data_IF_267123797370
#
_entry.id   IF_267123797370
#
_cell.length_a   1.000
_cell.length_b   1.000
_cell.length_c   1.000
_cell.angle_alpha   90.00
_cell.angle_beta   90.00
_cell.angle_gamma   90.00
#
_symmetry.space_group_name_H-M   'P 1'
#
loop_
_entity.id
_entity.type
_entity.pdbx_description
1 polymer ?
#
# COMPACT_ATOMS: atom_id res chain seq x y z
N UNK A 1 88.76 14.59 73.74
CA UNK A 1 88.55 15.71 72.87
C UNK A 1 88.07 15.76 72.01
N UNK A 2 86.94 16.45 72.01
CA UNK A 2 85.73 15.80 71.63
C UNK A 2 85.35 16.77 69.98
N UNK A 3 85.47 16.25 68.69
CA UNK A 3 85.46 16.81 67.50
C UNK A 3 83.44 16.70 67.43
N UNK A 4 82.82 17.95 67.40
CA UNK A 4 81.69 17.70 67.02
C UNK A 4 80.98 17.80 65.48
N UNK A 5 80.79 17.11 65.15
CA UNK A 5 80.28 16.84 63.50
C UNK A 5 78.77 17.65 63.42
N UNK A 6 78.92 18.76 62.43
CA UNK A 6 77.84 19.63 61.80
C UNK A 6 77.33 18.72 60.88
N UNK A 7 76.31 18.26 60.66
CA UNK A 7 75.22 17.48 59.60
C UNK A 7 74.86 18.79 58.88
N UNK A 8 75.20 19.16 57.92
CA UNK A 8 74.00 20.02 57.02
C UNK A 8 72.96 19.29 56.61
N UNK A 9 71.71 19.43 56.69
CA UNK A 9 70.94 19.06 56.01
C UNK A 9 70.33 20.21 55.32
N UNK A 10 70.94 19.42 53.38
CA UNK A 10 70.16 19.85 52.35
C UNK A 10 68.91 19.48 51.74
N UNK A 11 67.64 20.55 52.09
CA UNK A 11 66.57 20.59 51.55
C UNK A 11 66.26 20.84 49.92
N UNK A 12 66.50 19.72 49.28
CA UNK A 12 65.91 19.55 47.72
C UNK A 12 64.60 20.26 47.70
N UNK A 13 64.32 21.00 47.47
CA UNK A 13 62.77 21.69 47.22
C UNK A 13 62.30 21.58 45.52
N UNK A 14 61.87 20.11 45.47
CA UNK A 14 61.31 20.17 43.92
C UNK A 14 60.12 20.67 43.59
N UNK A 15 60.20 21.58 42.52
CA UNK A 15 59.27 22.25 41.86
C UNK A 15 58.74 21.48 41.21
N UNK A 16 57.54 20.77 41.21
CA UNK A 16 56.62 19.81 40.12
C UNK A 16 55.83 21.18 39.10
N UNK A 17 56.25 21.22 38.26
CA UNK A 17 55.74 21.93 37.29
C UNK A 17 55.19 21.12 36.38
N UNK A 18 53.25 21.19 37.20
CA UNK A 18 52.52 20.50 36.55
C UNK A 18 52.05 21.35 35.29
N UNK A 19 52.20 20.44 34.07
CA UNK A 19 51.79 21.00 32.55
C UNK A 19 50.41 20.59 32.49
N UNK A 20 49.58 21.64 32.80
CA UNK A 20 48.42 21.86 32.47
C UNK A 20 47.90 21.54 31.03
N UNK A 21 48.12 20.27 29.92
CA UNK A 21 47.75 20.44 28.24
C UNK A 21 46.21 20.83 28.30
N UNK A 22 45.80 21.23 28.25
CA UNK A 22 44.51 21.88 27.38
C UNK A 22 44.07 20.47 26.54
N UNK A 23 43.49 20.01 26.94
CA UNK A 23 42.22 19.13 26.18
C UNK A 23 41.64 20.04 25.10
N UNK A 24 41.97 20.03 24.61
CA UNK A 24 40.66 20.55 23.00
C UNK A 24 39.70 19.33 22.73
N UNK A 25 38.60 19.68 23.85
CA UNK A 25 37.12 18.69 23.49
C UNK A 25 36.79 19.50 22.23
N UNK A 26 36.66 18.87 21.20
CA UNK A 26 36.09 18.77 19.91
C UNK A 26 34.89 19.24 20.15
N UNK A 27 34.31 20.40 19.80
CA UNK A 27 32.81 20.81 19.71
C UNK A 27 32.17 19.26 19.13
N UNK A 28 30.66 18.85 19.67
CA UNK A 28 29.96 18.09 19.21
C UNK A 28 29.67 18.05 18.02
N UNK A 29 29.29 17.57 16.59
CA UNK A 29 29.03 18.04 15.36
C UNK A 29 27.57 18.76 16.18
N UNK A 30 26.89 19.92 14.96
CA UNK A 30 25.71 20.14 15.49
C UNK A 30 25.04 19.77 14.38
N UNK A 31 23.81 19.41 14.59
CA UNK A 31 22.87 18.78 13.64
C UNK A 31 21.83 20.03 13.20
N UNK A 32 21.82 20.55 12.29
CA UNK A 32 21.06 21.34 11.13
C UNK A 32 19.82 20.95 10.64
N UNK A 33 18.74 21.49 10.90
CA UNK A 33 17.19 21.01 9.91
C UNK A 33 17.54 21.47 8.89
N UNK A 34 17.31 20.72 8.01
CA UNK A 34 17.18 21.06 6.36
C UNK A 34 15.63 20.71 5.64
N UNK A 35 14.75 20.40 6.65
CA UNK A 35 13.57 20.68 6.53
C UNK A 35 12.46 19.65 5.96
N UNK A 36 11.21 19.70 5.78
CA UNK A 36 10.54 18.18 6.14
C UNK A 36 10.62 17.42 5.31
N UNK A 37 10.49 15.84 5.30
CA UNK A 37 10.03 14.82 4.36
C UNK A 37 9.08 14.95 3.91
N UNK A 38 9.34 14.85 2.60
CA UNK A 38 7.80 14.94 1.71
C UNK A 38 7.87 13.47 1.17
N UNK A 39 6.99 12.62 1.01
CA UNK A 39 6.83 11.71 0.10
C UNK A 39 5.83 11.59 -0.51
N UNK A 40 4.82 12.90 -0.82
CA UNK A 40 3.98 12.92 -1.56
C UNK A 40 3.00 14.13 -1.29
N UNK A 41 1.84 14.31 -1.97
CA UNK A 41 0.54 15.26 -1.65
C UNK A 41 -0.50 14.64 -1.54
N UNK A 42 -1.11 15.76 0.07
CA UNK A 42 -2.41 15.08 0.53
C UNK A 42 -3.35 16.26 -0.63
N UNK A 43 -4.57 15.73 -0.52
CA UNK A 43 -5.97 16.97 -1.28
C UNK A 43 -7.07 15.61 -0.58
N UNK A 44 -8.17 17.15 -0.76
CA UNK A 44 -9.70 16.77 -0.10
C UNK A 44 -10.76 16.55 -1.11
N UNK A 45 -11.57 16.01 -1.36
CA UNK A 45 -12.85 16.18 -1.94
C UNK A 45 -14.32 15.99 -1.44
N UNK A 46 -15.09 16.89 -1.37
CA UNK A 46 -16.71 16.94 -0.99
C UNK A 46 -17.04 16.44 -1.84
N UNK A 47 -17.58 14.98 -1.42
CA UNK A 47 -18.32 14.20 -2.38
C UNK A 47 -19.69 14.13 -1.57
N UNK A 48 -20.86 14.48 -2.72
CA UNK A 48 -22.07 14.16 -3.04
C UNK A 48 -22.62 12.97 -3.26
N UNK A 49 -21.68 12.27 -3.63
CA UNK A 49 -22.14 10.38 -3.22
C UNK A 49 -21.96 10.10 -2.08
N UNK A 50 -21.24 10.34 -1.30
CA UNK A 50 -20.99 9.33 -0.05
C UNK A 50 -21.54 10.82 1.27
N UNK A 51 -22.03 11.78 0.68
CA UNK A 51 -21.88 13.07 1.51
C UNK A 51 -21.12 13.61 2.75
N UNK A 52 -19.99 13.30 2.49
CA UNK A 52 -19.20 13.93 3.18
C UNK A 52 -17.89 14.12 2.35
N UNK A 53 -16.68 14.74 3.45
CA UNK A 53 -15.49 14.94 2.78
C UNK A 53 -14.46 14.08 2.95
N UNK A 54 -13.47 13.48 1.83
CA UNK A 54 -12.65 12.30 1.46
C UNK A 54 -11.61 12.66 1.58
N UNK A 55 -10.32 12.10 2.01
CA UNK A 55 -8.94 12.58 1.91
C UNK A 55 -8.25 11.66 0.94
N UNK A 56 -7.47 12.25 0.01
CA UNK A 56 -6.87 11.21 -1.01
C UNK A 56 -5.10 11.61 -0.64
N UNK A 57 -4.44 10.84 -0.28
CA UNK A 57 -2.98 10.25 -0.47
C UNK A 57 -2.25 10.28 -2.02
N UNK A 58 -1.15 11.09 -3.23
CA UNK A 58 -1.33 10.42 -3.96
C UNK A 58 0.65 10.73 -3.80
N UNK A 59 1.51 9.89 -3.57
CA UNK A 59 2.34 9.41 -4.87
C UNK A 59 3.08 9.40 -5.57
N UNK A 60 3.60 10.32 -6.26
CA UNK A 60 4.49 10.54 -7.62
C UNK A 60 5.86 9.87 -8.09
N UNK A 61 5.85 8.86 -8.81
CA UNK A 61 6.98 7.81 -9.24
C UNK A 61 8.00 8.59 -9.46
N UNK A 62 9.18 8.01 -9.22
CA UNK A 62 10.76 8.19 -10.08
C UNK A 62 10.14 8.87 -11.27
N UNK A 63 11.09 9.79 -11.45
CA UNK A 63 11.08 10.22 -13.29
C UNK A 63 9.42 11.02 -13.52
N UNK A 64 8.63 11.16 -12.66
CA UNK A 64 7.11 12.51 -12.90
C UNK A 64 8.05 13.24 -12.86
N UNK A 65 8.50 14.02 -11.91
CA UNK A 65 9.27 15.23 -12.47
C UNK A 65 9.83 15.75 -13.72
N UNK A 66 10.76 14.93 -13.34
CA UNK A 66 11.42 14.89 -14.67
C UNK A 66 11.17 15.19 -15.87
N UNK A 67 9.94 14.53 -16.59
CA UNK A 67 9.32 14.30 -18.00
C UNK A 67 7.96 14.69 -18.06
N UNK A 68 7.93 15.75 -18.42
CA UNK A 68 6.82 16.88 -19.12
C UNK A 68 5.89 16.05 -19.80
N UNK A 69 6.12 14.90 -20.61
CA UNK A 69 5.63 14.34 -21.83
C UNK A 69 5.19 12.86 -21.20
N UNK A 70 5.46 12.66 -20.31
CA UNK A 70 5.52 11.30 -20.17
C UNK A 70 3.85 11.37 -19.04
N UNK A 71 3.07 10.12 -19.15
CA UNK A 71 1.87 9.69 -19.02
C UNK A 71 1.99 8.55 -17.90
N UNK A 72 1.44 8.46 -16.90
CA UNK A 72 1.72 7.43 -15.92
C UNK A 72 0.55 6.85 -15.46
N UNK A 73 0.07 5.45 -15.77
CA UNK A 73 -1.30 4.49 -15.05
C UNK A 73 -1.16 4.76 -13.74
N UNK A 74 -2.20 5.10 -12.97
CA UNK A 74 -2.85 4.81 -12.06
C UNK A 74 -3.13 3.93 -11.26
N UNK A 75 -2.47 3.46 -10.03
CA UNK A 75 -2.89 2.53 -8.83
C UNK A 75 -3.69 3.14 -7.38
N UNK A 76 -5.04 2.61 -7.37
CA UNK A 76 -5.87 3.35 -6.71
C UNK A 76 -5.73 1.81 -5.14
N UNK A 77 -6.30 2.85 -4.50
CA UNK A 77 -6.08 1.67 -2.68
C UNK A 77 -6.92 2.41 -2.09
N UNK A 78 -8.10 1.49 -1.90
CA UNK A 78 -8.63 1.72 -0.65
C UNK A 78 -7.54 1.69 0.66
N UNK A 79 -8.13 2.12 2.23
CA UNK A 79 -6.99 1.85 3.18
C UNK A 79 -5.97 2.88 2.96
N UNK A 80 -6.12 3.87 2.46
CA UNK A 80 -4.80 5.16 1.81
C UNK A 80 -4.45 6.01 2.68
N UNK A 81 -4.92 5.74 4.24
CA UNK A 81 -4.22 7.03 4.90
C UNK A 81 -2.89 6.27 5.47
N UNK A 82 -2.41 7.86 5.29
CA UNK A 82 -0.96 7.65 6.31
C UNK A 82 -0.68 7.14 7.51
N UNK A 83 -1.69 6.61 8.16
CA UNK A 83 -1.85 5.83 9.22
C UNK A 83 -2.16 4.78 9.15
N UNK A 84 -2.63 4.29 7.51
CA UNK A 84 -3.17 3.15 7.18
C UNK A 84 -2.02 2.47 6.08
N UNK A 85 -2.41 1.91 5.00
CA UNK A 85 -1.02 1.10 4.42
C UNK A 85 -0.49 2.10 3.29
N UNK A 86 -0.81 3.19 2.95
CA UNK A 86 -0.38 4.12 2.50
C UNK A 86 1.11 3.99 2.14
N UNK A 87 1.80 4.25 3.26
CA UNK A 87 3.27 4.73 3.44
C UNK A 87 4.14 3.22 2.68
N UNK A 88 3.40 1.86 3.57
CA UNK A 88 4.16 0.83 2.69
C UNK A 88 4.28 0.12 1.28
N UNK A 89 3.14 0.49 0.64
CA UNK A 89 2.72 0.79 -0.56
C UNK A 89 3.52 1.50 -1.36
N UNK A 90 3.70 3.06 -1.22
CA UNK A 90 3.89 3.84 -1.66
C UNK A 90 5.58 3.71 -1.77
N UNK A 91 6.18 2.90 -0.58
CA UNK A 91 7.58 2.46 -0.44
C UNK A 91 8.12 1.26 -1.42
N UNK A 92 7.13 0.48 -1.47
CA UNK A 92 6.99 -0.78 -2.84
C UNK A 92 7.08 0.06 -4.38
N UNK A 93 6.09 0.64 -4.74
CA UNK A 93 6.05 1.38 -5.93
C UNK A 93 7.66 1.96 -5.70
N UNK A 94 7.75 3.49 -4.96
CA UNK A 94 9.21 3.36 -4.77
C UNK A 94 10.28 2.95 -5.61
N UNK A 95 10.74 1.51 -4.50
CA UNK A 95 12.07 0.53 -4.55
C UNK A 95 11.48 -0.17 -6.14
N UNK A 96 10.24 -0.56 -6.40
CA UNK A 96 10.23 -1.53 -7.30
C UNK A 96 10.43 -0.95 -8.68
N UNK A 97 9.75 0.43 -9.23
CA UNK A 97 10.16 1.06 -9.65
C UNK A 97 12.16 1.41 -10.16
N UNK A 98 12.53 1.73 -8.67
CA UNK A 98 13.61 2.43 -8.71
C UNK A 98 14.73 1.19 -8.96
N UNK A 99 14.25 0.32 -8.83
CA UNK A 99 15.21 -1.32 -9.27
C UNK A 99 14.74 -2.03 -10.97
N UNK A 100 13.58 -0.69 -11.61
CA UNK A 100 13.44 -1.94 -13.02
C UNK A 100 12.44 -3.36 -12.83
N UNK A 101 12.18 -3.34 -11.51
CA UNK A 101 10.93 -4.89 -11.27
C UNK A 101 9.62 -4.37 -11.62
N UNK A 102 8.85 -3.15 -11.73
CA UNK A 102 7.99 -2.43 -11.70
C UNK A 102 8.07 -1.66 -12.51
N UNK A 103 7.06 -1.02 -13.45
CA UNK A 103 6.92 -0.41 -14.38
C UNK A 103 6.58 0.94 -13.36
N UNK A 104 6.65 2.68 -13.94
CA UNK A 104 6.16 3.22 -12.94
C UNK A 104 4.60 3.68 -12.71
N UNK A 105 3.85 4.19 -11.65
CA UNK A 105 2.79 3.84 -11.48
C UNK A 105 2.59 5.17 -10.74
N UNK A 106 1.38 6.45 -10.46
CA UNK A 106 1.23 7.34 -9.42
C UNK A 106 -0.03 6.33 -8.41
N UNK A 107 0.64 6.14 -7.35
CA UNK A 107 -0.70 5.91 -6.26
C UNK A 107 -0.99 6.95 -5.80
N UNK A 108 -3.04 6.48 -5.90
CA UNK A 108 -3.66 7.06 -5.53
C UNK A 108 -4.55 6.35 -4.18
N UNK A 109 -3.93 6.84 -2.72
CA UNK A 109 -4.44 6.44 -1.47
C UNK A 109 -5.49 7.22 -1.38
N UNK A 110 -7.15 5.93 -0.92
CA UNK A 110 -8.04 6.47 -0.26
C UNK A 110 -8.29 6.45 1.30
N UNK A 111 -8.00 7.68 1.88
CA UNK A 111 -8.39 7.99 3.27
C UNK A 111 -9.52 7.40 3.92
N UNK A 112 -9.65 6.32 4.97
CA UNK A 112 -10.83 5.88 5.78
C UNK A 112 -11.72 6.47 6.35
N UNK A 113 -12.90 6.83 5.62
CA UNK A 113 -14.11 7.34 7.12
C UNK A 113 -14.58 6.32 7.58
N UNK A 114 -15.43 5.69 6.90
CA UNK A 114 -16.11 4.32 7.17
C UNK A 114 -15.81 3.28 6.60
N UNK A 115 -14.47 2.67 6.94
CA UNK A 115 -14.31 1.55 6.53
C UNK A 115 -15.39 0.17 5.95
N UNK A 116 -15.96 0.19 6.97
CA UNK A 116 -16.70 -1.43 6.91
C UNK A 116 -17.84 -0.74 5.97
N UNK A 117 -18.49 0.31 6.02
CA UNK A 117 -19.28 1.04 4.96
C UNK A 117 -19.00 0.92 3.62
N UNK A 118 -18.01 1.06 3.18
CA UNK A 118 -17.40 1.35 1.94
C UNK A 118 -16.76 0.55 0.78
N UNK A 119 -16.29 -0.43 2.38
CA UNK A 119 -15.54 -1.62 1.36
C UNK A 119 -16.88 -2.84 1.30
N UNK A 120 -17.91 -3.01 1.64
CA UNK A 120 -18.75 -4.24 2.34
C UNK A 120 -20.18 -4.15 1.08
N UNK A 121 -20.69 -5.06 0.54
CA UNK A 121 -21.93 -5.27 -0.18
C UNK A 121 -23.03 -5.50 0.38
N UNK A 122 -23.71 -5.26 0.71
CA UNK A 122 -25.55 -5.70 0.69
C UNK A 122 -25.46 -7.12 1.60
N UNK A 123 -25.76 -7.03 2.87
CA UNK A 123 -26.00 -8.42 3.18
C UNK A 123 -27.24 -8.66 4.27
N UNK A 124 -27.79 -10.07 3.89
CA UNK A 124 -28.89 -10.30 4.61
C UNK A 124 -28.05 -10.96 5.93
N UNK A 125 -26.81 -11.50 6.08
CA UNK A 125 -26.62 -12.12 7.69
C UNK A 125 -27.01 -11.06 8.97
N UNK A 126 -27.02 -11.16 9.61
CA UNK A 126 -27.78 -10.32 10.84
C UNK A 126 -26.18 -10.15 11.84
N UNK A 127 -25.31 -11.07 11.28
CA UNK A 127 -24.11 -10.79 12.30
C UNK A 127 -23.15 -10.48 11.30
N UNK A 128 -22.88 -9.90 10.05
CA UNK A 128 -22.59 -9.00 9.38
C UNK A 128 -22.86 -7.53 9.17
N UNK A 129 -24.68 -7.49 9.87
CA UNK A 129 -24.58 -6.30 10.20
C UNK A 129 -24.12 -5.52 11.50
N UNK A 130 -23.74 -6.67 12.47
CA UNK A 130 -23.03 -5.65 13.96
C UNK A 130 -21.91 -5.35 14.21
N UNK A 131 -20.94 -5.90 12.79
CA UNK A 131 -19.75 -5.24 12.73
C UNK A 131 -19.58 -3.58 12.56
N UNK A 132 -20.34 -3.34 12.27
CA UNK A 132 -20.08 -1.71 12.33
C UNK A 132 -21.75 -1.15 12.13
N UNK A 133 -21.99 0.04 12.96
CA UNK A 133 -23.20 0.86 12.67
C UNK A 133 -23.68 0.88 11.33
N UNK A 134 -22.78 1.23 10.37
CA UNK A 134 -23.33 1.14 8.96
C UNK A 134 -22.66 0.06 8.02
N UNK A 135 -23.40 -0.82 6.89
CA UNK A 135 -22.58 -1.76 6.38
C UNK A 135 -23.20 -1.75 4.65
N UNK A 136 -22.55 -2.61 3.41
CA UNK A 136 -23.34 -2.53 2.51
C UNK A 136 -23.18 -1.35 1.55
N UNK A 137 -22.34 -0.55 1.83
CA UNK A 137 -22.09 0.89 1.07
C UNK A 137 -21.16 0.79 -0.18
N UNK A 138 -20.91 -0.62 -0.98
CA UNK A 138 -19.99 -0.66 -1.71
C UNK A 138 -20.47 0.09 -3.19
N UNK A 139 -21.61 -0.04 -3.38
CA UNK A 139 -22.27 0.52 -4.88
C UNK A 139 -21.89 2.09 -4.79
N UNK A 140 -21.84 2.51 -3.28
CA UNK A 140 -21.91 4.02 -3.61
C UNK A 140 -20.44 4.59 -3.58
N UNK A 141 -19.52 3.78 -3.01
CA UNK A 141 -17.86 3.93 -2.91
C UNK A 141 -17.60 3.39 -4.28
N UNK A 142 -18.15 2.43 -5.27
CA UNK A 142 -17.72 2.89 -6.59
C UNK A 142 -18.07 3.88 -7.06
N UNK A 143 -19.37 4.24 -7.14
CA UNK A 143 -19.71 5.34 -7.85
C UNK A 143 -19.20 6.49 -7.86
N UNK A 144 -18.35 6.48 -6.25
CA UNK A 144 -17.69 8.01 -6.38
C UNK A 144 -16.23 7.96 -6.15
N UNK A 145 -15.66 6.46 -6.40
CA UNK A 145 -14.70 6.27 -7.13
C UNK A 145 -14.75 6.64 -8.68
N UNK A 146 -15.40 6.41 -9.81
CA UNK A 146 -15.43 6.50 -10.95
C UNK A 146 -16.12 8.04 -11.24
N UNK A 147 -16.78 8.91 -10.41
CA UNK A 147 -17.75 9.86 -10.99
C UNK A 147 -17.41 10.99 -10.34
N UNK A 148 -16.44 11.07 -8.91
CA UNK A 148 -16.04 12.41 -8.26
C UNK A 148 -14.26 11.93 -7.93
N UNK A 149 -13.92 11.31 -8.14
CA UNK A 149 -12.45 10.63 -7.92
C UNK A 149 -11.54 10.53 -9.00
N UNK A 150 -11.88 9.53 -10.11
CA UNK A 150 -11.26 9.58 -10.94
C UNK A 150 -11.16 10.98 -11.93
N UNK A 151 -12.32 11.40 -12.26
CA UNK A 151 -11.95 13.02 -13.00
C UNK A 151 -11.27 14.10 -12.61
N UNK A 152 -11.03 14.58 -11.09
CA UNK A 152 -10.23 15.48 -10.97
C UNK A 152 -8.87 14.54 -10.52
N UNK A 153 -8.16 13.60 -10.83
CA UNK A 153 -7.44 12.67 -10.49
C UNK A 153 -6.57 12.77 -11.92
N UNK A 154 -7.75 12.57 -12.76
CA UNK A 154 -7.07 12.39 -14.49
C UNK A 154 -6.87 13.63 -15.22
N UNK A 155 -7.17 15.47 -14.21
CA UNK A 155 -7.16 16.32 -14.90
C UNK A 155 -6.24 16.78 -14.09
N UNK A 156 -6.15 16.50 -12.93
CA UNK A 156 -4.70 17.08 -11.71
C UNK A 156 -3.38 16.41 -12.43
N UNK A 157 -3.41 14.95 -12.44
CA UNK A 157 -1.60 14.44 -12.85
C UNK A 157 -1.43 14.12 -14.78
N UNK A 158 -0.70 13.90 -14.66
CA UNK A 158 -0.32 13.04 -16.19
C UNK A 158 -0.68 11.45 -16.51
N UNK A 159 -2.13 11.28 -16.45
CA UNK A 159 -2.04 9.83 -16.26
C UNK A 159 -2.01 9.20 -17.44
N UNK A 160 -2.48 8.08 -18.08
CA UNK A 160 -3.07 7.37 -19.08
C UNK A 160 -4.31 7.04 -18.65
N UNK A 161 -4.92 6.29 -19.52
CA UNK A 161 -5.73 5.87 -19.28
C UNK A 161 -6.52 4.43 -18.23
N UNK A 162 -5.16 3.81 -18.63
CA UNK A 162 -4.74 2.38 -17.72
C UNK A 162 -4.94 2.48 -16.06
N UNK A 163 -5.66 1.95 -15.51
CA UNK A 163 -6.20 2.12 -13.85
C UNK A 163 -5.57 0.60 -13.35
N UNK A 164 -5.57 0.22 -12.21
CA UNK A 164 -5.45 -0.57 -11.49
C UNK A 164 -5.87 -0.32 -9.76
N UNK A 165 -6.22 -1.09 -8.87
CA UNK A 165 -7.13 -1.71 -7.70
C UNK A 165 -6.06 -2.39 -6.94
N UNK A 166 -5.86 -1.91 -5.51
CA UNK A 166 -5.22 -3.03 -4.43
C UNK A 166 -5.62 -2.95 -3.58
N UNK A 167 -5.36 -3.56 -2.46
CA UNK A 167 -6.00 -3.78 -1.20
C UNK A 167 -6.41 -5.36 -0.98
N UNK A 168 -6.32 -5.32 0.65
CA UNK A 168 -6.11 -6.45 1.75
C UNK A 168 -7.74 -6.48 2.63
N UNK A 169 -8.00 -7.54 3.25
CA UNK A 169 -9.29 -7.99 3.80
C UNK A 169 -10.74 -7.51 3.58
N UNK A 170 -10.82 -6.49 3.99
CA UNK A 170 -12.53 -6.31 3.49
C UNK A 170 -12.06 -5.34 2.04
N UNK A 171 -10.94 -4.50 1.84
CA UNK A 171 -10.67 -3.92 0.65
C UNK A 171 -10.22 -4.53 -0.82
N UNK A 172 -9.41 -6.07 -0.11
CA UNK A 172 -9.96 -7.25 -1.17
C UNK A 172 -11.50 -7.82 -1.53
N UNK A 173 -12.33 -7.58 -0.32
CA UNK A 173 -13.43 -8.26 -0.71
C UNK A 173 -14.14 -7.24 -1.74
N UNK A 174 -13.77 -6.18 -1.29
CA UNK A 174 -14.92 -4.96 -2.23
C UNK A 174 -13.92 -4.85 -3.54
N UNK A 175 -12.62 -5.10 -4.05
CA UNK A 175 -11.61 -5.37 -4.83
C UNK A 175 -12.37 -6.46 -6.19
N UNK A 176 -12.63 -7.41 -5.52
CA UNK A 176 -13.26 -8.73 -5.88
C UNK A 176 -14.49 -8.69 -6.31
N UNK A 177 -15.65 -7.43 -5.23
CA UNK A 177 -17.06 -7.50 -5.17
C UNK A 177 -16.92 -6.73 -6.85
N UNK A 178 -15.93 -5.40 -6.98
CA UNK A 178 -15.71 -4.62 -8.04
C UNK A 178 -15.52 -5.21 -9.35
N UNK A 179 -14.55 -6.20 -9.45
CA UNK A 179 -14.65 -7.00 -10.82
C UNK A 179 -15.34 -8.05 -11.01
N UNK A 180 -16.36 -8.78 -10.17
CA UNK A 180 -17.36 -9.25 -10.46
C UNK A 180 -18.48 -8.76 -11.30
N UNK A 181 -18.94 -7.05 -10.73
CA UNK A 181 -19.92 -6.36 -10.52
C UNK A 181 -20.01 -5.40 -12.07
N UNK A 182 -18.76 -5.16 -11.90
CA UNK A 182 -18.10 -3.34 -12.49
C UNK A 182 -16.81 -3.45 -12.73
N UNK A 183 -16.31 -4.91 -13.62
CA UNK A 183 -15.04 -5.10 -14.05
C UNK A 183 -14.31 -3.56 -15.23
N UNK A 184 -15.29 -3.03 -15.66
CA UNK A 184 -15.00 -1.98 -16.01
C UNK A 184 -14.52 -0.71 -15.58
N UNK A 185 -14.52 -1.06 -14.17
CA UNK A 185 -13.97 0.08 -13.31
C UNK A 185 -12.25 0.65 -13.73
N UNK A 186 -11.86 -1.16 -13.41
CA UNK A 186 -10.36 -1.05 -13.68
C UNK A 186 -9.84 -1.77 -14.42
N UNK A 187 -8.58 -2.12 -15.04
CA UNK A 187 -8.00 -2.72 -15.72
C UNK A 187 -6.93 -4.12 -15.25
N UNK A 188 -6.64 -3.74 -13.99
CA UNK A 188 -6.00 -4.71 -12.87
C UNK A 188 -6.35 -4.92 -11.52
N UNK A 189 -6.96 -5.94 -11.15
CA UNK A 189 -7.65 -5.77 -9.52
C UNK A 189 -6.83 -6.80 -9.00
N UNK A 190 -6.26 -6.63 -7.59
CA UNK A 190 -5.43 -7.36 -6.66
C UNK A 190 -5.87 -7.37 -5.20
N UNK A 191 -5.86 -8.37 -5.08
CA UNK A 191 -6.68 -8.33 -3.38
C UNK A 191 -5.86 -9.54 -2.53
N UNK A 192 -5.66 -9.02 -1.41
CA UNK A 192 -5.09 -9.85 -0.81
C UNK A 192 -5.92 -10.59 0.55
N UNK A 193 -6.33 -11.65 0.91
CA UNK A 193 -6.53 -12.26 1.97
C UNK A 193 -8.16 -11.39 2.07
N UNK A 194 -8.76 -11.27 1.03
CA UNK A 194 -10.03 -10.76 0.56
C UNK A 194 -11.39 -11.51 1.62
N UNK A 195 -11.75 -10.48 2.11
CA UNK A 195 -13.19 -11.06 3.41
C UNK A 195 -14.44 -11.34 3.10
N UNK A 196 -14.02 -12.61 1.74
CA UNK A 196 -15.18 -13.35 0.94
C UNK A 196 -15.88 -14.32 1.81
N UNK A 197 -15.68 -14.00 3.02
CA UNK A 197 -16.89 -14.77 4.15
C UNK A 197 -18.22 -13.79 3.87
N UNK A 198 -17.98 -12.47 3.75
CA UNK A 198 -18.99 -11.44 3.66
C UNK A 198 -20.20 -12.21 3.29
N UNK A 199 -21.89 -12.04 3.77
CA UNK A 199 -23.12 -12.24 3.35
C UNK A 199 -22.66 -13.79 2.99
N UNK A 200 -23.00 -14.65 3.68
CA UNK A 200 -22.31 -16.21 3.96
C UNK A 200 -22.09 -16.62 2.63
N UNK A 201 -20.71 -16.01 1.96
CA UNK A 201 -19.98 -16.32 0.79
C UNK A 201 -20.59 -15.79 -0.44
N UNK A 202 -21.45 -15.05 -0.44
CA UNK A 202 -22.81 -15.12 -1.76
C UNK A 202 -21.67 -14.44 -2.59
N UNK A 203 -20.63 -13.54 -2.47
CA UNK A 203 -19.78 -13.51 -3.53
C UNK A 203 -19.24 -14.91 -4.37
N UNK A 204 -18.83 -15.34 -3.66
CA UNK A 204 -18.99 -16.88 -4.26
C UNK A 204 -19.24 -17.69 -4.54
N UNK A 205 -20.33 -17.91 -4.38
CA UNK A 205 -21.29 -18.61 -4.53
C UNK A 205 -22.40 -17.82 -5.88
N UNK A 206 -22.08 -16.86 -6.07
CA UNK A 206 -22.52 -16.30 -7.38
C UNK A 206 -21.61 -15.93 -8.44
N UNK A 207 -20.16 -16.33 -8.46
CA UNK A 207 -18.86 -15.82 -8.98
C UNK A 207 -19.24 -16.42 -10.77
N UNK A 208 -19.32 -17.64 -10.56
CA UNK A 208 -19.27 -18.87 -11.93
C UNK A 208 -21.01 -18.16 -13.06
N UNK A 209 -21.69 -17.62 -12.42
CA UNK A 209 -22.76 -17.23 -12.83
C UNK A 209 -22.34 -15.46 -13.45
N UNK A 210 -21.43 -14.57 -12.60
CA UNK A 210 -21.44 -13.27 -12.86
C UNK A 210 -20.14 -13.43 -13.70
N UNK A 211 -18.95 -14.38 -13.87
CA UNK A 211 -18.52 -14.56 -14.91
C UNK A 211 -18.76 -14.76 -16.59
N UNK A 212 -20.00 -15.76 -16.20
CA UNK A 212 -20.55 -16.20 -17.18
C UNK A 212 -21.41 -14.89 -18.57
N UNK A 213 -21.94 -14.11 -17.64
CA UNK A 213 -22.61 -12.70 -18.23
C UNK A 213 -21.45 -11.92 -18.90
N UNK A 214 -19.95 -12.12 -18.34
CA UNK A 214 -19.15 -11.42 -19.17
C UNK A 214 -18.16 -12.28 -20.31
N UNK A 215 -18.47 -12.88 -21.17
CA UNK A 215 -17.38 -13.76 -21.99
C UNK A 215 -16.33 -12.81 -22.45
N UNK A 216 -16.63 -12.00 -22.92
CA UNK A 216 -15.60 -10.66 -23.25
C UNK A 216 -14.83 -9.73 -22.60
N UNK A 217 -14.93 -10.45 -20.92
CA UNK A 217 -13.75 -10.14 -19.99
C UNK A 217 -12.50 -10.09 -20.51
N UNK A 218 -11.86 -9.04 -20.32
CA UNK A 218 -10.01 -8.94 -20.72
C UNK A 218 -9.81 -7.97 -19.69
N UNK A 219 -9.11 -8.47 -18.78
CA UNK A 219 -8.65 -7.89 -17.33
C UNK A 219 -7.80 -8.37 -16.53
N UNK A 220 -7.13 -8.03 -15.71
CA UNK A 220 -5.79 -8.58 -14.93
C UNK A 220 -6.78 -8.78 -13.19
N UNK A 221 -6.57 -9.95 -12.93
CA UNK A 221 -6.63 -10.39 -11.21
C UNK A 221 -5.99 -11.24 -11.05
N UNK A 222 -5.17 -10.53 -9.49
CA UNK A 222 -3.87 -10.61 -8.86
C UNK A 222 -4.97 -11.58 -7.60
N UNK A 223 -4.88 -12.45 -7.07
CA UNK A 223 -5.18 -13.22 -5.40
C UNK A 223 -4.14 -13.89 -4.41
N UNK A 224 -3.74 -12.92 -3.46
CA UNK A 224 -3.30 -14.35 -2.54
C UNK A 224 -3.78 -13.98 -1.42
N UNK A 225 -3.74 -15.85 -0.39
CA UNK A 225 -3.98 -15.86 0.88
C UNK A 225 -2.79 -15.88 2.00
N UNK A 226 -2.99 -15.69 2.96
CA UNK A 226 -2.35 -15.83 4.03
C UNK A 226 -2.96 -17.63 4.79
N UNK A 227 -2.17 -18.09 5.20
CA UNK A 227 -2.70 -19.39 6.28
C UNK A 227 -4.22 -18.73 6.95
N UNK A 228 -4.34 -17.71 7.51
CA UNK A 228 -5.60 -17.28 8.52
C UNK A 228 -7.00 -16.96 7.65
N UNK A 229 -7.41 -17.50 6.70
CA UNK A 229 -9.15 -17.41 6.14
C UNK A 229 -9.52 -17.81 7.28
N UNK A 230 -10.58 -16.73 7.71
CA UNK A 230 -11.62 -16.86 8.80
C UNK A 230 -13.30 -17.89 7.78
N UNK A 231 -12.68 -17.94 6.99
CA UNK A 231 -13.88 -19.36 6.59
C UNK A 231 -12.78 -20.75 5.60
N UNK A 232 -12.13 -21.08 5.63
CA UNK A 232 -11.08 -21.68 5.31
C UNK A 232 -11.24 -22.47 3.63
N UNK A 233 -10.30 -22.42 3.08
CA UNK A 233 -10.63 -22.89 1.63
C UNK A 233 -11.72 -21.56 0.75
N UNK A 234 -12.15 -20.73 1.30
CA UNK A 234 -12.97 -20.15 0.86
C UNK A 234 -12.68 -18.95 -0.73
N UNK A 235 -10.94 -18.74 -0.57
CA UNK A 235 -10.85 -18.20 -1.78
C UNK A 235 -9.83 -19.21 -3.01
N UNK A 236 -9.36 -20.51 -2.46
CA UNK A 236 -9.39 -21.55 -3.18
C UNK A 236 -10.78 -21.89 -4.27
N UNK A 237 -11.71 -22.41 -3.19
CA UNK A 237 -12.93 -22.27 -3.50
C UNK A 237 -13.08 -20.89 -5.11
N UNK A 238 -13.01 -19.78 -4.88
CA UNK A 238 -13.09 -18.78 -6.01
C UNK A 238 -12.18 -18.96 -7.16
N UNK A 239 -10.88 -19.50 -6.59
CA UNK A 239 -9.82 -19.68 -7.48
C UNK A 239 -10.23 -20.92 -8.56
N UNK A 240 -10.73 -22.32 -7.60
CA UNK A 240 -11.29 -23.07 -8.37
C UNK A 240 -12.22 -23.36 -9.99
N UNK A 241 -13.14 -21.80 -9.39
CA UNK A 241 -14.58 -21.30 -10.28
C UNK A 241 -13.82 -20.49 -10.95
N UNK A 242 -12.42 -19.71 -11.05
CA UNK A 242 -12.02 -19.44 -11.62
C UNK A 242 -11.61 -20.17 -12.95
N UNK A 243 -10.83 -21.54 -12.82
CA UNK A 243 -9.93 -22.05 -13.20
C UNK A 243 -10.96 -23.04 -14.41
N UNK A 244 -12.34 -22.85 -13.90
CA UNK A 244 -13.27 -23.46 -15.11
C UNK A 244 -14.34 -22.17 -15.68
N UNK A 245 -14.20 -21.19 -15.40
CA UNK A 245 -15.14 -20.35 -15.72
C UNK A 245 -14.61 -18.83 -16.22
N UNK A 246 -12.98 -18.87 -15.84
CA UNK A 246 -12.59 -17.78 -16.74
C UNK A 246 -12.66 -17.51 -18.17
N UNK A 247 -12.93 -16.29 -18.84
CA UNK A 247 -13.29 -15.79 -20.18
C UNK A 247 -11.61 -15.99 -20.53
N UNK A 248 -11.20 -16.00 -21.63
CA UNK A 248 -10.36 -16.19 -22.53
C UNK A 248 -9.32 -15.41 -22.18
N UNK A 249 -9.73 -13.94 -21.95
CA UNK A 249 -9.56 -12.39 -22.06
C UNK A 249 -8.75 -12.40 -20.35
N UNK A 250 -9.39 -12.99 -19.59
CA UNK A 250 -8.84 -12.84 -18.73
C UNK A 250 -7.79 -13.45 -17.68
N UNK A 251 -6.96 -12.53 -17.69
CA UNK A 251 -5.66 -12.95 -17.09
C UNK A 251 -5.52 -12.95 -15.06
N UNK A 252 -5.49 -14.10 -14.66
CA UNK A 252 -5.37 -14.27 -13.35
C UNK A 252 -4.52 -14.82 -12.81
N UNK A 253 -4.00 -14.91 -11.88
CA UNK A 253 -3.21 -15.69 -10.84
C UNK A 253 -3.61 -15.72 -9.02
N UNK A 254 -3.50 -16.79 -8.85
CA UNK A 254 -3.76 -17.10 -7.35
C UNK A 254 -2.62 -17.88 -6.83
N UNK A 255 -1.73 -17.26 -5.89
CA UNK A 255 -0.88 -17.77 -4.68
C UNK A 255 -0.95 -17.71 -3.28
N UNK A 256 -0.96 -19.01 -2.92
CA UNK A 256 -1.48 -19.27 -1.02
C UNK A 256 0.52 -18.80 -0.59
N UNK A 257 0.16 -18.32 0.39
CA UNK A 257 1.13 -17.42 1.13
C UNK A 257 1.19 -18.37 2.64
N UNK A 258 1.49 -19.56 2.74
CA UNK A 258 1.28 -20.33 4.40
C UNK A 258 2.11 -19.78 5.24
N UNK A 259 2.99 -19.26 5.12
CA UNK A 259 4.05 -18.37 5.92
C UNK A 259 3.67 -17.21 6.60
N UNK A 260 2.34 -16.64 6.04
CA UNK A 260 2.05 -15.38 6.03
C UNK A 260 0.81 -15.56 6.78
N UNK A 261 0.60 -14.31 7.82
CA UNK A 261 -0.96 -14.36 8.40
C UNK A 261 -1.25 -13.46 7.98
N UNK A 262 -2.87 -12.70 8.30
CA UNK A 262 -3.96 -11.67 7.83
C UNK A 262 -2.79 -10.49 7.58
N UNK A 263 -2.38 -10.52 9.39
CA UNK A 263 -1.52 -8.87 9.59
C UNK A 263 -0.04 -8.78 8.82
N UNK A 264 0.43 -9.94 8.31
CA UNK A 264 1.72 -9.72 7.35
C UNK A 264 1.57 -9.87 5.83
N UNK A 265 0.68 -10.13 5.40
CA UNK A 265 0.35 -11.05 4.11
C UNK A 265 0.51 -9.91 2.96
N UNK A 266 0.19 -8.41 3.21
CA UNK A 266 -0.54 -7.03 2.32
C UNK A 266 1.45 -7.41 1.85
N UNK A 267 2.17 -6.59 2.47
CA UNK A 267 3.46 -5.99 2.14
C UNK A 267 4.33 -6.90 0.69
N UNK A 268 4.46 -8.61 1.66
CA UNK A 268 5.22 -9.59 0.71
C UNK A 268 4.11 -9.62 -0.13
N UNK A 269 2.91 -10.01 -0.84
CA UNK A 269 1.94 -10.22 -1.91
C UNK A 269 2.22 -8.87 -2.36
N UNK A 270 2.02 -7.48 -2.17
CA UNK A 270 1.52 -6.52 -2.76
C UNK A 270 3.45 -6.66 -3.79
N UNK A 271 4.51 -6.60 -3.36
CA UNK A 271 5.69 -6.92 -3.42
C UNK A 271 5.25 -7.95 -4.64
N UNK A 272 5.57 -9.15 -5.00
CA UNK A 272 4.82 -10.36 -5.38
C UNK A 272 4.01 -10.04 -7.01
N UNK A 273 3.09 -9.17 -6.17
CA UNK A 273 2.11 -8.90 -7.41
C UNK A 273 2.53 -7.83 -8.50
N UNK A 274 2.82 -6.66 -7.77
CA UNK A 274 3.73 -5.34 -8.51
C UNK A 274 4.33 -6.39 -9.53
N UNK A 275 5.73 -6.65 -9.15
CA UNK A 275 6.53 -7.74 -10.41
C UNK A 275 5.91 -8.14 -11.07
N UNK A 276 4.98 -9.01 -10.95
CA UNK A 276 4.46 -10.29 -11.58
C UNK A 276 3.15 -9.42 -12.70
N UNK A 277 2.34 -8.41 -12.37
CA UNK A 277 1.39 -7.48 -13.01
C UNK A 277 1.63 -6.28 -13.52
N UNK A 278 3.06 -5.87 -12.67
CA UNK A 278 3.63 -4.47 -13.77
C UNK A 278 4.91 -4.79 -14.11
N UNK A 279 4.82 -6.02 -14.74
CA UNK A 279 6.74 -6.27 -15.16
C UNK A 279 6.43 -4.91 -16.26
N UNK A 280 8.30 -4.17 -16.63
CA UNK A 280 8.19 -3.56 -17.21
C UNK A 280 8.27 -4.02 -18.84
N UNK A 281 8.00 -3.62 -19.38
CA UNK A 281 7.58 -3.83 -21.15
C UNK A 281 9.33 -4.33 -21.65
N UNK A 282 9.80 -5.16 -22.48
CA UNK A 282 10.91 -6.00 -22.26
C UNK A 282 11.34 -5.25 -23.64
N UNK A 283 10.10 -4.73 -24.20
CA UNK A 283 10.53 -4.12 -25.87
C UNK A 283 10.81 -2.79 -25.60
N UNK A 284 10.84 -2.19 -24.91
CA UNK A 284 11.38 -0.82 -24.71
C UNK A 284 12.70 -0.51 -24.64
N UNK A 285 13.58 -1.35 -24.47
CA UNK A 285 14.89 -1.30 -24.34
C UNK A 285 16.00 -1.77 -25.16
N UNK A 286 15.20 -1.70 -26.72
CA UNK A 286 16.37 -1.82 -27.89
C UNK A 286 16.35 -0.56 -29.21
#
# INVERSE_FOLDING_TARGET
MNLKAIRAKIILAGVACLLVVPTLRAAAPTLKSAGPLVIGETFTLDSKILGETRRMNVYLPPGYAGSAGTRFPVLYMPDGGVAEDFLHVAGLVQVSVGNGTMRPFILVGIENTERRRDMTGPTGNEQDKKIAPRVGGSVAFRAFIRRELMPPVKARYRTTDETAIVGESLAGLFIVETFLKEPDLFDTYIAFDPSLWWNDQNLVHGAAEDLRKQPKLSKTLYLANSDEEMTPGTLQRFADILSTNAPPGLRWHYEKMPDEHHATIYHPAALKAFRLVFKPNTDASR
#
